data_IF_721626081828
#
_entry.id   IF_721626081828
#
_cell.length_a   1.000
_cell.length_b   1.000
_cell.length_c   1.000
_cell.angle_alpha   90.00
_cell.angle_beta   90.00
_cell.angle_gamma   90.00
#
_symmetry.space_group_name_H-M   'P 1'
#
loop_
_entity.id
_entity.type
_entity.pdbx_description
1 polymer ?
#
# COMPACT_ATOMS: atom_id res chain seq x y z
N UNK A 1 -27.14 -2.57 17.48
CA UNK A 1 -26.31 -3.12 16.38
C UNK A 1 -25.67 -1.77 15.98
N UNK A 2 -25.11 -1.35 16.72
CA UNK A 2 -23.86 -0.37 16.14
C UNK A 2 -22.76 -0.68 16.26
N UNK A 3 -22.21 -1.08 15.29
CA UNK A 3 -20.92 -1.72 14.96
C UNK A 3 -19.86 -1.54 13.67
N UNK A 4 -18.59 -0.73 13.72
CA UNK A 4 -17.63 -0.88 13.65
C UNK A 4 -17.23 -0.05 11.89
N UNK A 5 -18.73 0.50 11.40
CA UNK A 5 -17.90 1.14 10.33
C UNK A 5 -17.86 2.54 10.43
N UNK A 6 -18.38 3.29 11.56
CA UNK A 6 -18.26 4.28 11.66
C UNK A 6 -16.86 5.43 12.18
N UNK A 7 -16.38 4.48 12.16
CA UNK A 7 -14.74 4.36 12.61
C UNK A 7 -13.58 4.60 11.46
N UNK A 8 -13.51 4.54 9.98
CA UNK A 8 -13.23 4.17 9.11
C UNK A 8 -13.78 5.28 8.07
N UNK A 9 -14.73 6.55 7.87
CA UNK A 9 -15.24 6.98 6.92
C UNK A 9 -14.37 8.57 6.59
N UNK A 10 -12.85 8.29 5.98
CA UNK A 10 -12.61 8.91 5.80
C UNK A 10 -13.00 9.92 4.57
N UNK A 11 -13.03 11.02 3.83
CA UNK A 11 -13.75 11.77 3.01
C UNK A 11 -13.68 10.60 1.46
N UNK A 12 -14.51 10.57 1.03
CA UNK A 12 -14.97 9.40 0.08
C UNK A 12 -14.19 9.98 -1.06
N UNK A 13 -13.57 8.89 -2.23
CA UNK A 13 -12.27 9.27 -3.28
C UNK A 13 -13.37 10.36 -4.47
N UNK A 14 -12.82 10.57 -4.81
CA UNK A 14 -13.58 11.49 -5.60
C UNK A 14 -13.47 10.64 -7.30
N UNK A 15 -14.25 9.65 -7.82
CA UNK A 15 -14.01 8.54 -8.82
C UNK A 15 -13.96 9.77 -10.22
N UNK A 16 -14.61 11.07 -10.19
CA UNK A 16 -14.50 11.66 -11.34
C UNK A 16 -13.64 12.89 -11.67
N UNK A 17 -12.50 12.50 -10.41
CA UNK A 17 -11.27 13.52 -10.61
C UNK A 17 -9.76 12.84 -10.40
N UNK A 18 -10.06 11.14 -10.58
CA UNK A 18 -8.96 10.13 -10.48
C UNK A 18 -7.82 10.81 -11.71
N UNK A 19 -6.35 10.70 -11.48
CA UNK A 19 -5.51 11.32 -12.45
C UNK A 19 -5.37 9.75 -13.08
N UNK A 20 -5.12 10.52 -14.33
CA UNK A 20 -5.03 9.14 -15.61
C UNK A 20 -3.70 8.29 -15.46
N UNK A 21 -2.66 8.36 -14.69
CA UNK A 21 -1.69 7.51 -13.65
C UNK A 21 -1.95 7.57 -11.90
N UNK A 22 -2.41 5.98 -12.25
CA UNK A 22 -2.97 5.46 -10.74
C UNK A 22 -1.49 5.95 -9.68
N UNK A 23 -0.31 5.64 -10.41
CA UNK A 23 1.02 6.02 -9.50
C UNK A 23 0.88 7.29 -9.27
N UNK A 24 0.10 8.41 -9.51
CA UNK A 24 0.20 9.84 -8.94
C UNK A 24 -0.33 9.68 -7.70
N UNK A 25 -1.18 8.84 -7.20
CA UNK A 25 -2.53 8.74 -6.63
C UNK A 25 -1.91 7.87 -5.30
N UNK A 26 -1.32 7.09 -5.59
CA UNK A 26 -0.33 6.33 -5.02
C UNK A 26 0.66 7.04 -4.19
N UNK A 27 1.56 7.77 -5.14
CA UNK A 27 2.29 8.30 -4.20
C UNK A 27 2.21 9.49 -3.32
N UNK A 28 0.86 10.18 -3.42
CA UNK A 28 0.39 11.30 -3.17
C UNK A 28 -0.05 10.38 -1.87
N UNK A 29 -0.67 9.07 -1.74
CA UNK A 29 -1.38 8.80 -0.29
C UNK A 29 -0.33 7.85 0.41
N UNK A 30 1.06 7.63 -0.09
CA UNK A 30 2.11 7.51 0.44
C UNK A 30 2.96 8.29 0.94
N UNK A 31 2.46 9.32 0.72
CA UNK A 31 3.58 10.61 1.29
C UNK A 31 2.74 11.06 2.65
N UNK A 32 1.59 11.12 2.37
CA UNK A 32 0.54 11.82 3.77
C UNK A 32 0.44 10.45 4.83
N UNK A 33 0.93 9.10 4.34
CA UNK A 33 0.90 7.73 5.22
C UNK A 33 2.22 7.90 6.37
N UNK A 34 3.52 8.32 4.88
CA UNK A 34 4.90 8.58 5.88
C UNK A 34 5.04 9.94 6.62
N UNK A 35 3.96 10.82 6.19
CA UNK A 35 4.18 12.11 7.10
C UNK A 35 3.43 11.53 8.48
N UNK A 36 2.27 10.61 8.68
CA UNK A 36 1.40 10.50 9.12
C UNK A 36 1.84 9.56 10.94
N UNK A 37 2.44 8.76 9.68
CA UNK A 37 3.02 7.43 10.25
C UNK A 37 4.71 6.98 9.88
N UNK A 38 5.62 7.71 10.71
CA UNK A 38 7.02 8.08 9.87
C UNK A 38 7.77 6.71 10.21
N UNK A 39 7.11 5.51 11.09
CA UNK A 39 7.81 4.70 11.36
C UNK A 39 7.26 2.92 10.72
N UNK A 40 5.73 3.24 10.29
CA UNK A 40 5.10 2.31 9.79
C UNK A 40 4.37 2.43 8.34
N UNK A 41 4.48 4.31 8.06
CA UNK A 41 4.22 4.71 6.51
C UNK A 41 4.26 3.62 5.58
N UNK A 42 5.64 3.24 5.36
CA UNK A 42 6.27 2.19 4.16
C UNK A 42 6.02 0.54 4.59
N UNK A 43 5.73 0.42 5.92
CA UNK A 43 5.10 -0.91 5.90
C UNK A 43 4.01 -1.49 5.01
N UNK A 44 4.32 -2.51 3.99
CA UNK A 44 3.15 -3.12 3.38
C UNK A 44 3.17 -4.73 3.46
N UNK A 45 1.96 -5.41 2.90
CA UNK A 45 2.06 -6.93 2.96
C UNK A 45 2.54 -7.52 1.52
N UNK A 46 3.20 -8.39 1.76
CA UNK A 46 3.37 -9.02 0.36
C UNK A 46 3.41 -10.27 0.35
N UNK A 47 2.57 -10.47 -0.63
CA UNK A 47 1.96 -11.76 -0.94
C UNK A 47 2.48 -12.69 -2.09
N UNK A 48 2.65 -14.14 -2.00
CA UNK A 48 3.90 -14.57 -2.98
C UNK A 48 3.18 -15.54 -3.16
N UNK A 49 2.92 -16.61 -4.04
CA UNK A 49 2.74 -18.63 -4.19
C UNK A 49 3.93 -18.80 -4.61
N UNK A 50 3.98 -20.38 -4.43
CA UNK A 50 5.14 -21.72 -4.64
C UNK A 50 4.43 -21.76 -6.17
N UNK A 51 4.90 -23.14 -6.42
CA UNK A 51 4.78 -23.23 -7.80
C UNK A 51 3.71 -24.12 -7.81
N UNK A 52 2.73 -24.36 -6.44
CA UNK A 52 1.87 -25.41 -6.13
C UNK A 52 0.35 -24.26 -6.67
N UNK A 53 0.73 -23.43 -6.52
CA UNK A 53 -0.21 -21.72 -6.22
C UNK A 53 -0.52 -21.41 -4.75
N UNK A 54 0.17 -21.76 -3.35
CA UNK A 54 -0.27 -22.14 -1.85
C UNK A 54 0.38 -20.59 -1.93
N UNK A 55 -0.72 -19.98 -1.56
CA UNK A 55 -0.07 -18.39 -0.81
C UNK A 55 0.50 -18.60 0.65
N UNK A 56 1.71 -17.41 0.20
CA UNK A 56 2.17 -16.63 1.56
C UNK A 56 2.21 -15.59 2.10
N UNK A 57 2.08 -14.98 3.06
CA UNK A 57 2.24 -13.43 3.04
C UNK A 57 3.11 -12.62 4.67
N UNK A 58 3.59 -11.25 4.24
CA UNK A 58 4.26 -11.08 5.27
C UNK A 58 4.82 -9.62 5.03
N UNK A 59 5.04 -9.30 6.35
CA UNK A 59 5.08 -7.94 6.02
C UNK A 59 7.15 -7.21 5.66
N UNK A 60 6.81 -6.35 4.63
CA UNK A 60 8.12 -6.20 4.39
C UNK A 60 7.84 -4.37 3.80
N UNK A 61 8.98 -3.70 3.85
CA UNK A 61 9.57 -2.29 3.78
C UNK A 61 9.37 -1.61 2.24
N UNK A 62 8.70 -0.94 1.68
CA UNK A 62 8.33 -0.77 0.55
C UNK A 62 9.58 1.21 0.63
N UNK A 63 10.80 0.85 -0.77
CA UNK A 63 12.12 1.75 -0.02
C UNK A 63 11.69 2.86 -1.00
N UNK A 64 11.03 2.38 -2.22
CA UNK A 64 11.15 3.61 -3.37
C UNK A 64 9.66 2.87 -4.36
N UNK A 65 9.10 3.74 -5.25
CA UNK A 65 8.43 3.78 -6.23
C UNK A 65 9.31 4.57 -7.32
N UNK A 66 9.32 4.35 -8.34
CA UNK A 66 9.38 4.44 -9.65
C UNK A 66 8.79 4.24 -11.09
N UNK A 67 9.04 4.40 -12.30
CA UNK A 67 8.83 4.41 -12.98
C UNK A 67 8.59 2.64 -13.77
N UNK A 68 9.56 2.05 -12.96
CA UNK A 68 9.41 0.77 -13.04
C UNK A 68 8.45 -0.44 -12.23
N UNK A 69 8.02 0.22 -11.07
CA UNK A 69 7.32 -0.18 -9.73
C UNK A 69 7.52 0.20 -8.63
N UNK A 70 7.37 -1.10 -7.75
CA UNK A 70 7.42 -0.87 -6.44
C UNK A 70 8.52 -1.45 -6.00
N UNK A 71 9.65 -0.94 -4.91
CA UNK A 71 10.93 -1.18 -4.89
C UNK A 71 11.26 -2.20 -3.41
N UNK A 72 11.29 -3.45 -3.40
CA UNK A 72 11.29 -4.10 -1.77
C UNK A 72 12.41 -4.57 -1.74
N UNK A 73 13.47 -4.90 -0.37
CA UNK A 73 14.55 -5.61 -0.43
C UNK A 73 14.24 -6.64 0.49
N UNK A 74 14.52 -7.80 0.28
CA UNK A 74 14.41 -8.98 1.46
C UNK A 74 15.37 -9.84 0.78
N UNK A 75 15.90 -10.99 2.24
CA UNK A 75 16.53 -11.78 1.87
C UNK A 75 16.35 -13.07 0.60
N UNK A 76 17.17 -13.08 -0.05
CA UNK A 76 16.71 -14.57 -1.04
C UNK A 76 17.06 -16.13 -0.67
N UNK A 77 17.56 -16.27 0.54
CA UNK A 77 17.95 -17.61 0.79
C UNK A 77 16.45 -17.83 1.82
#
# INVERSE_FOLDING_TARGET
MQGLTDEFVDEPINVDALPADPMTLFRDWHGKAAAHEPWLGNAMTLATTDAAGLPSARIVLLRGVDSSGFHLYTNYT
#
